data_IF_176197459799
#
_entry.id   IF_176197459799
#
_cell.length_a   1.000
_cell.length_b   1.000
_cell.length_c   1.000
_cell.angle_alpha   90.00
_cell.angle_beta   90.00
_cell.angle_gamma   90.00
#
_symmetry.space_group_name_H-M   'P 1'
#
loop_
_entity.id
_entity.type
_entity.pdbx_description
1 polymer ?
#
# COMPACT_ATOMS: atom_id res chain seq x y z
N UNK A 1 7.48 -27.66 62.78
CA UNK A 1 8.12 -29.02 62.84
C UNK A 1 7.38 -29.94 62.30
N UNK A 2 7.40 -31.02 61.83
CA UNK A 2 6.75 -31.90 61.30
C UNK A 2 5.17 -32.02 60.29
N UNK A 3 5.29 -31.97 59.47
CA UNK A 3 4.92 -33.74 58.68
C UNK A 3 3.94 -34.28 59.63
N UNK A 4 3.00 -35.10 58.59
CA UNK A 4 2.96 -35.32 57.27
C UNK A 4 1.40 -35.97 57.04
N UNK A 5 1.50 -36.23 55.42
CA UNK A 5 0.64 -37.48 54.75
C UNK A 5 -0.29 -38.63 56.08
N UNK A 6 -1.12 -38.46 55.04
CA UNK A 6 -1.67 -39.61 54.21
C UNK A 6 -3.01 -40.15 54.48
N UNK A 7 -3.92 -40.65 53.31
CA UNK A 7 -3.70 -41.69 52.27
C UNK A 7 -5.16 -41.61 52.11
N UNK A 8 -5.02 -41.87 50.20
CA UNK A 8 -6.01 -42.65 49.54
C UNK A 8 -7.66 -42.75 50.03
N UNK A 9 -8.20 -43.02 48.51
CA UNK A 9 -8.02 -44.02 47.45
C UNK A 9 -9.75 -43.65 46.55
N UNK A 10 -9.01 -43.44 45.40
CA UNK A 10 -9.92 -44.37 44.24
C UNK A 10 -9.99 -43.66 42.86
N UNK A 11 -9.55 -44.00 41.73
CA UNK A 11 -9.73 -43.96 40.44
C UNK A 11 -11.35 -43.99 39.72
N UNK A 12 -11.67 -43.85 38.56
CA UNK A 12 -10.61 -43.52 37.40
C UNK A 12 -11.83 -42.50 36.69
N UNK A 13 -11.60 -41.24 35.82
CA UNK A 13 -11.95 -40.22 34.86
C UNK A 13 -11.32 -40.08 33.62
N UNK A 14 -11.22 -41.43 32.81
CA UNK A 14 -10.82 -41.37 31.13
C UNK A 14 -10.18 -39.70 30.55
N UNK A 15 -9.15 -39.84 29.81
CA UNK A 15 -8.80 -39.35 28.91
C UNK A 15 -9.80 -38.88 27.91
N UNK A 16 -9.87 -37.60 27.44
CA UNK A 16 -10.32 -36.82 26.38
C UNK A 16 -9.42 -36.30 25.70
N UNK A 17 -8.14 -36.37 25.64
CA UNK A 17 -7.19 -35.95 24.58
C UNK A 17 -6.84 -37.19 23.33
N UNK A 18 -7.87 -37.22 22.69
CA UNK A 18 -7.86 -38.65 21.36
C UNK A 18 -9.18 -38.47 21.01
N UNK A 19 -9.23 -37.26 20.09
CA UNK A 19 -10.28 -37.85 18.74
C UNK A 19 -9.48 -37.36 17.68
N UNK A 20 -8.96 -38.07 17.27
CA UNK A 20 -8.48 -38.49 15.39
C UNK A 20 -9.60 -38.60 14.76
N UNK A 21 -9.82 -37.21 14.07
CA UNK A 21 -11.06 -36.77 13.04
C UNK A 21 -10.50 -36.78 12.23
N UNK A 22 -10.35 -37.52 10.99
CA UNK A 22 -9.73 -38.27 9.78
C UNK A 22 -10.25 -36.69 9.08
N UNK A 23 -8.27 -36.94 8.95
CA UNK A 23 -8.34 -35.62 7.46
C UNK A 23 -8.96 -35.33 6.47
N UNK A 24 -9.96 -34.67 5.48
CA UNK A 24 -10.04 -34.65 4.45
C UNK A 24 -8.79 -34.29 3.97
N UNK A 25 -8.63 -34.69 2.90
CA UNK A 25 -7.29 -34.61 1.69
C UNK A 25 -7.61 -32.92 1.39
N UNK A 26 -6.76 -32.09 1.41
CA UNK A 26 -6.73 -30.65 1.17
C UNK A 26 -6.63 -31.44 -0.34
N UNK A 27 -7.89 -30.85 -1.21
CA UNK A 27 -7.83 -30.52 -2.57
C UNK A 27 -6.57 -29.46 -2.57
N UNK A 28 -5.80 -29.69 -3.68
CA UNK A 28 -5.15 -28.68 -4.17
C UNK A 28 -5.25 -27.81 -4.12
N UNK A 29 -3.94 -26.65 -4.11
CA UNK A 29 -4.43 -25.43 -3.79
C UNK A 29 -4.47 -25.21 -5.59
N UNK A 30 -6.00 -24.67 -5.93
CA UNK A 30 -5.54 -23.77 -7.16
C UNK A 30 -4.47 -22.98 -7.22
N UNK A 31 -3.85 -23.08 -8.14
CA UNK A 31 -2.86 -22.28 -8.59
C UNK A 31 -3.55 -21.28 -9.38
N UNK A 32 -3.25 -19.77 -8.72
CA UNK A 32 -3.85 -18.57 -8.63
C UNK A 32 -3.88 -17.87 -10.19
N UNK A 33 -4.75 -18.08 -10.71
CA UNK A 33 -4.84 -17.63 -12.24
C UNK A 33 -4.82 -16.04 -12.29
N UNK A 34 -3.45 -15.98 -12.78
CA UNK A 34 -2.87 -15.21 -13.68
C UNK A 34 -4.17 -14.54 -14.32
N UNK A 35 -4.68 -13.41 -14.60
CA UNK A 35 -5.71 -13.05 -15.43
C UNK A 35 -4.59 -12.87 -16.88
N UNK A 36 -4.46 -13.43 -18.20
CA UNK A 36 -3.57 -13.40 -19.36
C UNK A 36 -4.58 -12.18 -19.82
N UNK A 37 -4.22 -11.08 -20.00
CA UNK A 37 -4.36 -10.09 -21.24
C UNK A 37 -4.42 -10.51 -22.81
N UNK A 38 -5.32 -10.17 -23.24
CA UNK A 38 -5.03 -10.43 -24.48
C UNK A 38 -3.80 -8.84 -25.25
N UNK A 39 -3.44 -8.79 -26.03
CA UNK A 39 -2.28 -7.86 -26.57
C UNK A 39 -3.26 -6.49 -26.78
N UNK A 40 -4.84 -6.50 -27.24
CA UNK A 40 -5.35 -5.64 -27.03
C UNK A 40 -6.00 -4.92 -25.97
N UNK A 41 -6.61 -5.91 -24.97
CA UNK A 41 -6.71 -5.50 -23.61
C UNK A 41 -5.80 -5.19 -22.99
N UNK A 42 -4.07 -5.00 -23.17
CA UNK A 42 -3.04 -4.61 -22.61
C UNK A 42 -2.94 -3.02 -22.92
N UNK A 43 -2.80 -2.70 -24.37
CA UNK A 43 -2.77 -2.01 -24.71
C UNK A 43 -3.74 -0.33 -24.26
N UNK A 44 -5.55 -1.34 -24.42
CA UNK A 44 -6.46 -0.88 -23.60
C UNK A 44 -5.92 0.04 -22.46
N UNK A 45 -5.50 -0.94 -21.70
CA UNK A 45 -5.54 -0.85 -20.43
C UNK A 45 -4.16 0.21 -19.88
N UNK A 46 -3.24 0.29 -21.11
CA UNK A 46 -2.15 1.18 -21.43
C UNK A 46 -2.67 2.66 -21.22
N UNK A 47 -4.00 2.66 -22.16
CA UNK A 47 -4.22 3.62 -22.45
C UNK A 47 -5.32 4.51 -21.98
N UNK A 48 -5.66 3.69 -20.88
CA UNK A 48 -6.74 4.51 -20.03
C UNK A 48 -5.19 5.07 -18.63
N UNK A 49 -4.32 4.14 -18.26
CA UNK A 49 -3.52 4.73 -17.91
C UNK A 49 -2.65 5.81 -18.00
N UNK A 50 -2.62 6.08 -19.20
CA UNK A 50 -1.77 6.96 -19.80
C UNK A 50 -2.36 8.34 -19.62
N UNK A 51 -3.79 8.52 -19.72
CA UNK A 51 -4.86 9.63 -20.15
C UNK A 51 -5.08 9.89 -18.36
N UNK A 52 -5.38 8.75 -17.31
CA UNK A 52 -5.24 9.45 -16.30
C UNK A 52 -3.89 10.02 -15.68
N UNK A 53 -2.90 9.81 -16.34
CA UNK A 53 -1.66 10.71 -16.01
C UNK A 53 -1.39 11.90 -17.11
N UNK A 54 -1.98 12.09 -17.94
CA UNK A 54 -2.01 13.28 -18.57
C UNK A 54 -3.10 14.10 -18.20
N UNK A 55 -4.24 13.47 -17.81
CA UNK A 55 -5.40 14.79 -16.87
C UNK A 55 -5.13 15.19 -15.65
N UNK A 56 -3.98 14.46 -14.58
CA UNK A 56 -3.69 14.62 -13.57
C UNK A 56 -2.55 15.68 -13.86
N UNK A 57 -1.76 15.61 -14.97
CA UNK A 57 -0.81 16.71 -14.83
C UNK A 57 -0.08 16.80 -13.94
N UNK A 58 0.87 17.95 -13.84
CA UNK A 58 2.13 18.02 -13.13
C UNK A 58 2.02 18.63 -11.38
N UNK A 59 0.65 18.35 -10.65
CA UNK A 59 0.33 18.62 -9.35
C UNK A 59 -0.40 17.40 -8.92
N UNK A 60 -0.14 16.36 -8.99
CA UNK A 60 -0.75 15.38 -8.90
C UNK A 60 -2.83 15.12 -8.88
N UNK A 61 -2.90 15.67 -9.66
CA UNK A 61 -4.73 16.22 -10.26
C UNK A 61 -4.81 17.26 -8.90
N UNK A 62 -4.54 17.63 -7.75
CA UNK A 62 -4.95 18.62 -7.16
C UNK A 62 -5.98 19.75 -7.29
N UNK A 63 -5.55 20.53 -8.47
CA UNK A 63 -5.78 21.50 -8.56
C UNK A 63 -6.52 21.35 -10.11
N UNK A 64 -7.32 20.29 -10.26
CA UNK A 64 -7.96 20.05 -11.37
C UNK A 64 -9.35 20.28 -11.04
N UNK A 65 -10.37 20.99 -11.96
CA UNK A 65 -11.54 21.15 -11.75
C UNK A 65 -12.55 20.03 -11.52
N UNK A 66 -13.88 20.36 -10.73
CA UNK A 66 -14.59 18.92 -10.36
C UNK A 66 -14.73 18.09 -11.83
N UNK A 67 -15.25 18.46 -12.72
CA UNK A 67 -15.44 18.20 -13.98
C UNK A 67 -14.07 17.09 -14.60
N UNK A 68 -12.71 17.62 -14.26
CA UNK A 68 -11.95 17.12 -14.53
C UNK A 68 -11.44 15.62 -13.77
N UNK A 69 -11.73 15.72 -12.60
CA UNK A 69 -11.77 15.02 -11.33
C UNK A 69 -13.15 13.66 -12.23
N UNK A 70 -13.69 14.38 -12.19
CA UNK A 70 -15.02 13.14 -12.59
C UNK A 70 -14.61 12.36 -13.86
N UNK A 71 -13.89 12.90 -14.44
CA UNK A 71 -13.47 12.23 -15.85
C UNK A 71 -12.22 11.06 -15.62
N UNK A 72 -11.30 11.72 -14.52
CA UNK A 72 -10.39 10.74 -13.86
C UNK A 72 -10.54 9.89 -13.29
N UNK A 73 -11.88 10.43 -12.51
CA UNK A 73 -13.10 8.90 -11.47
C UNK A 73 -12.76 8.35 -12.20
N UNK A 74 -13.60 8.37 -13.72
CA UNK A 74 -13.83 7.20 -14.11
C UNK A 74 -13.10 6.44 -15.51
N UNK A 75 -11.98 7.01 -15.58
CA UNK A 75 -10.60 6.41 -16.06
C UNK A 75 -9.95 5.30 -14.97
N UNK A 76 -9.95 5.88 -13.62
CA UNK A 76 -9.84 4.60 -12.87
C UNK A 76 -10.28 3.87 -12.36
N UNK A 77 -12.03 3.39 -12.32
CA UNK A 77 -12.66 2.69 -12.43
C UNK A 77 -12.90 2.11 -13.57
N UNK A 78 -12.48 2.37 -14.96
CA UNK A 78 -12.61 1.70 -16.15
C UNK A 78 -11.00 0.43 -16.00
N UNK A 79 -9.87 1.25 -15.09
CA UNK A 79 -8.43 0.34 -14.73
C UNK A 79 -8.75 -0.79 -13.67
N UNK A 80 -9.32 -0.12 -13.02
CA UNK A 80 -9.82 -1.33 -11.75
C UNK A 80 -10.96 -2.30 -11.87
N UNK A 81 -11.86 -2.19 -13.26
CA UNK A 81 -13.07 -3.11 -13.61
C UNK A 81 -11.85 -4.32 -14.63
N UNK A 82 -10.59 -3.75 -14.85
CA UNK A 82 -9.82 -5.00 -15.76
C UNK A 82 -9.14 -6.14 -14.82
N UNK A 83 -9.47 -5.64 -13.48
CA UNK A 83 -8.93 -7.03 -12.60
C UNK A 83 -9.36 -7.11 -11.54
N UNK A 84 -10.34 -8.23 -11.41
CA UNK A 84 -11.24 -9.06 -10.77
C UNK A 84 -10.12 -9.12 -9.50
N UNK A 85 -9.13 -9.86 -9.33
CA UNK A 85 -8.42 -10.09 -8.17
C UNK A 85 -7.36 -9.23 -7.98
N UNK A 86 -7.28 -8.56 -7.30
CA UNK A 86 -5.75 -7.56 -6.91
C UNK A 86 -4.70 -8.46 -6.49
N UNK A 87 -3.70 -8.96 -6.84
CA UNK A 87 -2.58 -10.11 -6.13
C UNK A 87 -1.70 -9.27 -5.55
N UNK A 88 -1.42 -9.43 -4.02
CA UNK A 88 0.07 -9.06 -3.73
C UNK A 88 1.35 -8.71 -4.73
N UNK A 89 1.16 -7.98 -4.33
CA UNK A 89 2.40 -7.23 -5.25
C UNK A 89 3.74 -7.34 -3.85
N UNK A 90 4.60 -7.68 -4.65
CA UNK A 90 6.37 -6.97 -4.32
C UNK A 90 6.52 -5.90 -3.92
N UNK A 91 6.48 -5.06 -2.62
CA UNK A 91 7.07 -4.03 -2.96
C UNK A 91 8.27 -3.06 -2.03
N UNK A 92 8.93 -4.92 -2.04
CA UNK A 92 10.46 -4.34 -1.45
C UNK A 92 11.23 -4.12 -2.54
N UNK A 93 11.92 -3.38 -2.19
CA UNK A 93 13.23 -2.52 -2.99
C UNK A 93 12.37 -1.86 -4.63
N UNK A 94 11.13 -1.12 -4.36
CA UNK A 94 10.19 -0.06 -4.97
C UNK A 94 10.25 1.18 -4.77
N UNK A 95 10.41 1.89 -5.90
CA UNK A 95 10.11 3.18 -5.65
C UNK A 95 9.14 3.56 -6.38
N UNK A 96 8.26 4.35 -5.89
CA UNK A 96 7.01 5.01 -7.03
C UNK A 96 6.81 6.82 -6.76
N UNK A 97 6.20 7.11 -8.31
CA UNK A 97 5.82 8.51 -8.18
C UNK A 97 4.42 9.16 -8.15
N UNK A 98 3.73 9.70 -7.30
CA UNK A 98 2.77 10.10 -7.04
C UNK A 98 2.12 10.70 -8.62
N UNK A 99 1.10 9.86 -9.13
CA UNK A 99 0.20 11.03 -10.94
C UNK A 99 -0.44 10.88 -10.34
N UNK A 100 -1.62 10.74 -9.67
CA UNK A 100 -2.91 11.09 -8.89
C UNK A 100 -3.50 11.03 -7.68
N UNK A 101 -3.70 11.80 -6.89
CA UNK A 101 -4.26 11.85 -5.42
C UNK A 101 -5.55 12.52 -5.29
N UNK A 102 -6.55 11.69 -4.61
CA UNK A 102 -7.71 12.87 -4.19
C UNK A 102 -7.57 13.46 -2.55
N UNK A 103 -6.29 13.12 -2.34
CA UNK A 103 -6.21 13.30 -0.86
C UNK A 103 -5.48 14.90 -0.84
N UNK A 104 -6.41 16.03 0.28
CA UNK A 104 -6.12 17.70 -0.03
C UNK A 104 -4.81 17.58 0.80
N UNK A 105 -4.01 16.49 2.05
CA UNK A 105 -3.09 17.05 2.41
C UNK A 105 -1.59 16.79 2.03
N UNK A 106 -0.32 16.58 3.23
CA UNK A 106 0.61 16.29 2.64
C UNK A 106 1.41 15.06 2.03
N UNK A 107 0.24 14.04 2.15
CA UNK A 107 0.78 12.23 1.24
C UNK A 107 0.33 12.78 0.13
N UNK A 108 -1.20 13.73 -0.27
CA UNK A 108 -1.38 13.85 -2.03
C UNK A 108 -0.34 15.15 -2.60
N UNK A 109 0.70 15.48 -1.58
CA UNK A 109 1.07 16.02 -1.99
C UNK A 109 1.73 17.91 -1.83
N UNK A 110 0.43 18.34 -1.05
CA UNK A 110 0.05 19.64 -0.59
C UNK A 110 0.19 20.14 0.67
N UNK A 111 0.78 21.28 1.03
CA UNK A 111 0.89 21.68 2.34
C UNK A 111 0.90 23.02 2.28
N UNK A 112 -0.44 23.62 2.73
CA UNK A 112 -0.55 24.66 2.20
C UNK A 112 -0.85 25.09 0.91
N UNK A 113 -0.19 26.48 0.42
CA UNK A 113 -0.67 26.93 -1.12
C UNK A 113 0.84 25.75 -2.00
N UNK A 114 1.45 25.26 -1.04
CA UNK A 114 2.41 24.42 -1.81
C UNK A 114 1.94 23.24 -2.21
N UNK A 115 1.96 23.07 -3.75
CA UNK A 115 2.42 21.77 -4.06
C UNK A 115 3.11 21.14 -4.86
N UNK A 116 3.77 19.84 -4.29
CA UNK A 116 5.00 19.56 -4.74
C UNK A 116 4.97 17.86 -5.24
N UNK A 117 6.00 17.11 -5.48
CA UNK A 117 6.23 16.00 -5.41
C UNK A 117 6.60 15.04 -4.61
N UNK A 118 5.41 13.81 -4.96
CA UNK A 118 5.33 12.76 -3.72
C UNK A 118 6.40 11.70 -4.54
N UNK A 119 6.80 11.27 -3.38
CA UNK A 119 7.67 9.66 -3.71
C UNK A 119 7.39 8.69 -2.65
N UNK A 120 7.21 7.37 -3.03
CA UNK A 120 7.16 6.31 -2.13
C UNK A 120 7.96 5.42 -2.56
N UNK A 121 8.92 5.29 -1.27
CA UNK A 121 9.83 4.14 -1.30
C UNK A 121 9.94 3.06 -0.12
N UNK A 122 9.85 1.96 -0.70
CA UNK A 122 9.41 0.79 -0.06
C UNK A 122 11.35 0.03 0.22
N UNK A 123 12.02 0.50 1.32
CA UNK A 123 13.65 -0.01 1.07
C UNK A 123 14.05 -1.84 0.88
N UNK A 124 14.92 -1.59 0.21
CA UNK A 124 15.57 -3.28 -0.27
C UNK A 124 16.28 -3.84 1.02
N UNK A 125 16.70 -3.31 2.01
CA UNK A 125 17.29 -3.98 3.21
C UNK A 125 16.76 -3.91 4.16
N UNK A 126 14.97 -3.23 4.47
CA UNK A 126 14.44 -2.67 5.29
C UNK A 126 12.77 -2.98 5.56
N UNK A 127 12.68 -4.76 5.06
CA UNK A 127 11.20 -5.36 4.77
C UNK A 127 10.68 -4.62 5.94
N UNK A 128 9.69 -4.74 5.67
CA UNK A 128 8.02 -3.98 6.16
C UNK A 128 8.32 -2.73 6.50
N UNK A 129 9.17 -1.90 6.22
CA UNK A 129 9.43 -0.25 5.83
C UNK A 129 8.94 0.30 4.58
N UNK A 130 8.49 1.41 5.26
CA UNK A 130 7.92 2.50 3.83
C UNK A 130 8.40 3.89 4.15
N UNK A 131 8.97 4.58 3.37
CA UNK A 131 9.09 6.28 3.46
C UNK A 131 7.89 6.79 2.51
N UNK A 132 7.52 7.97 2.82
CA UNK A 132 6.55 8.61 1.99
C UNK A 132 7.19 10.08 1.80
N UNK A 133 8.23 10.73 0.85
CA UNK A 133 8.50 11.30 0.72
C UNK A 133 7.55 12.79 -0.16
N UNK A 134 7.70 13.63 0.26
CA UNK A 134 7.31 15.13 -0.28
C UNK A 134 8.38 16.28 -0.21
N UNK A 135 8.29 16.38 -1.34
CA UNK A 135 10.13 17.61 -1.56
C UNK A 135 8.79 18.73 -2.48
N UNK A 136 8.97 19.77 -2.14
CA UNK A 136 8.07 21.32 -1.69
C UNK A 136 9.36 22.40 -2.22
N UNK A 137 10.62 22.23 -2.83
CA UNK A 137 11.68 22.71 -3.36
C UNK A 137 12.82 22.72 -2.04
N UNK A 138 12.54 24.08 -1.39
CA UNK A 138 13.55 24.23 -0.28
C UNK A 138 12.65 23.96 1.31
N UNK A 139 11.20 23.12 1.04
CA UNK A 139 10.91 22.30 2.16
C UNK A 139 10.63 21.05 1.65
N UNK A 140 11.49 20.17 2.47
CA UNK A 140 10.84 19.09 2.26
C UNK A 140 10.45 17.80 3.55
N UNK A 141 9.65 16.73 3.45
CA UNK A 141 9.09 16.26 4.51
C UNK A 141 9.48 14.42 3.68
N UNK A 142 9.89 13.61 5.17
CA UNK A 142 10.14 12.34 5.07
C UNK A 142 9.18 11.66 6.37
N UNK A 143 7.99 10.92 5.48
CA UNK A 143 7.48 10.44 6.64
C UNK A 143 7.53 8.27 6.74
N UNK A 144 8.11 8.15 7.87
CA UNK A 144 8.43 6.98 8.03
C UNK A 144 7.32 6.12 8.81
N UNK A 145 7.26 4.50 8.02
CA UNK A 145 6.05 4.27 8.47
C UNK A 145 6.78 2.61 8.25
N UNK A 146 5.50 1.81 9.13
CA UNK A 146 5.70 0.56 9.05
C UNK A 146 4.68 -0.80 8.01
N UNK A 147 4.58 -0.96 7.33
CA UNK A 147 3.37 -1.84 6.97
C UNK A 147 3.39 -3.59 6.66
N UNK A 148 2.46 -3.37 6.60
CA UNK A 148 2.19 -5.40 6.78
C UNK A 148 0.92 -5.60 5.74
N UNK A 149 0.87 -6.62 5.00
CA UNK A 149 -0.12 -7.21 4.28
C UNK A 149 -0.99 -8.29 5.64
N UNK A 150 -1.99 -7.48 5.27
CA UNK A 150 -3.61 -8.24 6.02
C UNK A 150 -4.18 -9.23 5.30
N UNK A 151 -4.29 -8.50 3.84
CA UNK A 151 -4.68 -9.33 2.49
C UNK A 151 -4.17 -9.44 1.43
N UNK A 152 -4.47 -10.31 0.92
CA UNK A 152 -3.85 -10.01 -0.66
C UNK A 152 -3.85 -8.37 -1.25
N UNK A 153 -4.61 -7.98 -1.16
CA UNK A 153 -5.34 -6.20 -1.59
C UNK A 153 -5.49 -5.56 -0.49
N UNK A 154 -5.01 -6.30 0.65
CA UNK A 154 -5.36 -4.81 2.18
C UNK A 154 -3.60 -5.27 2.73
N UNK A 155 -3.52 -3.42 3.26
CA UNK A 155 -1.91 -3.44 3.82
C UNK A 155 -2.37 -2.54 4.73
N UNK A 156 -2.05 -2.42 5.80
CA UNK A 156 -1.61 -2.09 7.25
C UNK A 156 -0.76 -1.16 7.32
N UNK A 157 -0.90 0.22 7.71
CA UNK A 157 0.34 0.88 8.05
C UNK A 157 -0.08 1.71 9.07
N UNK A 158 1.46 2.05 9.70
CA UNK A 158 1.85 2.69 10.61
C UNK A 158 2.95 3.21 10.46
N UNK A 159 2.27 5.12 11.23
CA UNK A 159 3.24 6.19 10.77
C UNK A 159 4.31 6.02 12.66
N UNK A 160 5.21 6.42 12.21
CA UNK A 160 6.76 6.52 13.15
C UNK A 160 6.76 8.12 13.53
N UNK A 161 7.58 8.33 12.39
CA UNK A 161 8.45 9.39 12.59
C UNK A 161 7.95 10.64 11.34
N UNK A 162 8.01 11.28 11.21
CA UNK A 162 8.12 12.53 10.40
C UNK A 162 9.27 13.24 10.47
N UNK A 163 9.87 13.92 9.29
CA UNK A 163 11.53 14.70 9.32
C UNK A 163 11.37 15.30 8.53
N UNK A 164 10.70 17.13 8.76
CA UNK A 164 11.23 18.28 7.74
C UNK A 164 12.29 18.24 7.42
N UNK A 165 12.87 19.17 6.57
CA UNK A 165 13.78 19.55 6.13
C UNK A 165 13.99 21.09 5.75
N UNK A 166 14.76 21.86 5.90
CA UNK A 166 14.65 23.54 5.15
C UNK A 166 16.27 23.76 5.25
N UNK A 167 16.45 23.28 3.70
CA UNK A 167 17.91 23.18 3.37
C UNK A 167 18.79 22.46 4.21
N UNK A 168 19.60 22.98 4.71
CA UNK A 168 20.65 22.45 5.70
C UNK A 168 20.18 21.30 7.04
N UNK A 169 18.87 22.78 7.78
CA UNK A 169 18.39 22.18 8.67
C UNK A 169 17.15 21.32 8.94
N UNK A 170 17.05 20.26 9.60
CA UNK A 170 16.44 19.21 9.90
C UNK A 170 15.28 19.00 11.30
N UNK A 171 14.41 18.91 11.29
CA UNK A 171 13.38 18.48 12.21
C UNK A 171 12.95 17.21 12.47
N UNK A 172 13.00 16.25 13.34
CA UNK A 172 12.70 14.83 13.39
C UNK A 172 11.66 14.86 14.87
N UNK A 173 10.34 14.68 14.33
CA UNK A 173 9.33 14.12 15.40
C UNK A 173 8.70 13.23 15.75
N UNK A 174 8.56 12.56 16.53
CA UNK A 174 7.77 11.20 16.41
C UNK A 174 6.02 11.42 16.50
N UNK A 175 5.43 10.58 15.42
CA UNK A 175 4.47 10.52 14.61
C UNK A 175 3.84 9.54 14.64
N UNK A 176 2.88 9.35 15.30
CA UNK A 176 2.06 8.12 15.56
C UNK A 176 0.83 8.43 15.13
N UNK A 177 0.16 8.13 13.80
CA UNK A 177 -1.20 7.65 12.91
C UNK A 177 -1.09 6.17 12.11
N UNK A 178 -2.29 5.79 12.30
CA UNK A 178 -2.29 4.37 11.47
C UNK A 178 -3.00 4.09 10.46
N UNK A 179 -3.79 3.61 9.79
CA UNK A 179 -4.40 3.64 8.22
C UNK A 179 -4.24 1.82 7.37
N UNK A 180 -5.32 1.97 6.74
CA UNK A 180 -4.73 0.77 5.65
C UNK A 180 -5.17 1.38 4.17
N UNK A 181 -4.34 0.91 3.14
CA UNK A 181 -4.22 0.79 2.13
C UNK A 181 -5.51 -0.40 1.91
N UNK A 182 -6.05 -0.65 0.49
CA UNK A 182 -7.11 -1.18 0.02
C UNK A 182 -6.22 -1.17 -1.69
N UNK A 183 -5.47 -1.85 -1.94
CA UNK A 183 -5.16 -1.46 -3.74
C UNK A 183 -6.32 -2.50 -4.28
N UNK A 184 -6.66 -1.56 -5.31
CA UNK A 184 -7.70 -1.71 -6.41
C UNK A 184 -7.19 -2.25 -7.36
N UNK A 185 -6.12 -2.23 -8.32
CA UNK A 185 -5.40 -2.16 -9.45
C UNK A 185 -3.82 -2.14 -8.80
N UNK A 186 -3.23 -3.56 -8.97
CA UNK A 186 -1.48 -3.49 -9.54
C UNK A 186 -1.09 -4.42 -10.64
N UNK A 187 -0.18 -3.71 -11.21
CA UNK A 187 0.75 -4.49 -12.45
C UNK A 187 2.46 -4.18 -11.99
N UNK A 188 3.30 -4.74 -13.09
CA UNK A 188 4.49 -3.89 -13.20
C UNK A 188 4.89 -2.26 -12.96
N UNK A 189 4.22 -1.78 -13.11
CA UNK A 189 4.53 -0.06 -13.34
C UNK A 189 3.46 0.87 -12.76
N UNK A 190 2.21 0.23 -12.04
CA UNK A 190 0.81 1.22 -12.11
C UNK A 190 0.31 0.37 -10.89
N UNK A 191 -0.17 1.17 -10.02
CA UNK A 191 -0.66 0.54 -8.98
C UNK A 191 -1.95 2.00 -8.53
N UNK A 192 -2.90 1.15 -7.94
CA UNK A 192 -4.25 2.34 -7.32
C UNK A 192 -4.79 1.59 -6.59
N UNK A 193 -4.74 2.67 -5.16
CA UNK A 193 -4.93 2.11 -4.16
C UNK A 193 -6.21 3.05 -3.02
N UNK A 194 -7.00 2.58 -2.42
CA UNK A 194 -7.59 3.77 -1.37
C UNK A 194 -6.96 3.40 0.19
N UNK A 195 -7.13 4.98 0.65
CA UNK A 195 -6.82 4.87 2.00
C UNK A 195 -7.98 4.53 3.21
N UNK A 196 -7.71 4.25 4.20
CA UNK A 196 -8.98 4.15 5.37
C UNK A 196 -10.34 6.01 5.15
N UNK A 197 -9.35 6.94 4.43
CA UNK A 197 -10.08 8.31 4.38
C UNK A 197 -10.82 8.18 3.36
N UNK A 198 -10.95 7.02 2.29
CA UNK A 198 -11.73 7.01 1.20
C UNK A 198 -10.31 7.90 -0.05
N UNK A 199 -9.82 8.34 -0.03
CA UNK A 199 -8.94 9.01 -0.83
C UNK A 199 -8.20 8.27 -1.96
N UNK A 200 -8.26 8.62 -3.16
CA UNK A 200 -7.20 7.02 -4.22
C UNK A 200 -6.14 8.13 -4.30
N UNK A 201 -5.09 7.01 -4.45
CA UNK A 201 -3.52 7.65 -4.62
C UNK A 201 -3.71 6.51 -5.66
N UNK A 202 -3.16 7.08 -7.16
CA UNK A 202 -2.63 6.45 -8.62
C UNK A 202 -1.01 6.46 -8.36
N UNK A 203 -0.20 5.14 -8.42
CA UNK A 203 1.23 5.27 -8.52
C UNK A 203 1.68 5.03 -9.87
N UNK A 204 3.00 5.36 -9.98
CA UNK A 204 3.52 5.08 -11.16
C UNK A 204 4.72 4.70 -10.60
N UNK A 205 5.24 3.29 -11.09
CA UNK A 205 6.49 3.06 -10.43
C UNK A 205 8.20 3.41 -11.44
N UNK A 206 8.72 4.19 -10.65
CA UNK A 206 9.94 4.66 -10.90
C UNK A 206 11.00 3.87 -11.19
N UNK A 207 11.52 4.06 -12.59
CA UNK A 207 12.29 3.32 -12.80
C UNK A 207 13.85 3.89 -12.29
N UNK A 208 14.59 2.88 -11.21
CA UNK A 208 15.14 3.19 -10.37
C UNK A 208 16.97 2.86 -11.16
N UNK A 209 16.85 2.81 -12.23
CA UNK A 209 18.26 2.49 -13.31
C UNK A 209 18.57 3.91 -13.70
N UNK A 210 17.20 4.89 -13.89
CA UNK A 210 17.71 6.07 -14.05
C UNK A 210 18.21 7.12 -12.84
N UNK A 211 18.39 6.99 -11.85
CA UNK A 211 18.37 7.79 -10.79
C UNK A 211 20.23 8.06 -10.51
N UNK A 212 20.50 7.50 -11.19
CA UNK A 212 21.99 7.28 -10.27
C UNK A 212 22.82 7.95 -12.08
N UNK A 213 22.31 8.93 -12.74
CA UNK A 213 22.62 9.36 -13.89
C UNK A 213 22.80 11.02 -13.63
#
# INVERSE_FOLDING_TARGET
MLSSLSNQKLLPGSNAWDRRTQRPQRKASARGSRTVYSQAQLSQIADLKRQIVQKAGPKNGLDRSASVKQEIGGLIKAVEGTQQKVPRSNLQGTHWHLAYSTSPGSSGGKLGPFIGWVEQEFPADQPGKYINKLDLGLLKAKLLAEYEYVADNKINVKFVDITFFLGPFQLNRPFSNSGYWDLRYTDKDFRILYTNLGNVFVMEKMDTSKMDA
#
